data_IF_931670022181
#
_entry.id   IF_931670022181
#
_cell.length_a   1.000
_cell.length_b   1.000
_cell.length_c   1.000
_cell.angle_alpha   90.00
_cell.angle_beta   90.00
_cell.angle_gamma   90.00
#
_symmetry.space_group_name_H-M   'P 1'
#
loop_
_entity.id
_entity.type
_entity.pdbx_description
1 polymer ?
#
# COMPACT_ATOMS: atom_id res chain seq x y z
N UNK A 1 51.91 11.88 12.44
CA UNK A 1 50.75 12.75 12.95
C UNK A 1 50.05 11.51 13.87
N UNK A 2 50.61 10.71 14.66
CA UNK A 2 50.10 10.03 15.78
C UNK A 2 49.09 9.92 16.93
N UNK A 3 48.10 9.15 17.00
CA UNK A 3 47.57 8.75 18.15
C UNK A 3 46.12 10.06 18.51
N UNK A 4 45.20 9.99 19.24
CA UNK A 4 44.64 8.71 19.96
C UNK A 4 42.50 8.71 19.80
N UNK A 5 42.53 7.12 20.12
CA UNK A 5 41.21 7.07 20.80
C UNK A 5 40.41 7.66 21.84
N UNK A 6 39.00 7.88 21.44
CA UNK A 6 38.07 7.64 22.73
C UNK A 6 36.92 7.60 21.58
N UNK A 7 36.20 5.81 21.77
CA UNK A 7 35.22 5.56 22.78
C UNK A 7 34.39 6.06 24.00
N UNK A 8 33.18 5.23 23.80
CA UNK A 8 31.92 5.57 24.78
C UNK A 8 30.92 6.32 24.25
N UNK A 9 29.56 5.74 24.83
CA UNK A 9 29.39 4.87 24.96
C UNK A 9 27.97 4.61 25.14
N UNK A 10 27.20 3.32 24.89
CA UNK A 10 25.78 3.00 24.80
C UNK A 10 25.00 3.93 25.66
N UNK A 11 23.66 3.53 25.76
CA UNK A 11 22.13 3.31 26.45
C UNK A 11 21.02 2.97 25.51
N UNK A 12 20.85 1.82 25.62
CA UNK A 12 19.44 1.57 24.88
C UNK A 12 18.33 1.73 25.97
N UNK A 13 17.34 1.04 25.57
CA UNK A 13 16.11 1.01 26.42
C UNK A 13 14.34 1.98 25.66
N UNK A 14 13.67 1.65 25.06
CA UNK A 14 12.69 0.59 25.46
C UNK A 14 11.51 1.62 26.51
N UNK A 15 10.41 1.96 25.59
CA UNK A 15 9.47 2.59 26.50
C UNK A 15 8.03 1.80 25.95
N UNK A 16 7.50 0.55 26.36
CA UNK A 16 6.35 0.00 26.08
C UNK A 16 5.40 -0.39 27.66
N UNK A 17 4.55 0.14 27.86
CA UNK A 17 3.73 0.06 28.63
C UNK A 17 3.68 0.82 29.85
N UNK A 18 2.32 1.23 30.35
CA UNK A 18 2.08 1.20 31.86
C UNK A 18 0.90 2.45 31.44
N UNK A 19 -0.45 1.66 31.34
CA UNK A 19 -1.66 2.42 31.91
C UNK A 19 -2.87 1.09 32.31
N UNK A 20 -2.80 0.61 33.32
CA UNK A 20 -3.54 -0.38 33.91
C UNK A 20 -3.06 0.10 35.25
N UNK A 21 -4.53 0.73 35.94
CA UNK A 21 -4.80 1.54 37.48
C UNK A 21 -5.62 2.06 37.73
N UNK A 22 -6.99 2.30 38.31
CA UNK A 22 -6.94 1.81 39.55
C UNK A 22 -8.67 2.01 39.50
N UNK A 23 -9.47 1.23 40.06
CA UNK A 23 -10.86 1.57 40.50
C UNK A 23 -11.23 -0.18 40.99
N UNK A 24 -10.78 -0.20 42.10
CA UNK A 24 -11.22 -0.93 43.11
C UNK A 24 -11.23 -0.22 44.31
N UNK A 25 -12.76 -0.18 45.08
CA UNK A 25 -12.45 0.12 46.54
C UNK A 25 -12.25 1.18 47.04
N UNK A 26 -13.60 1.46 47.64
CA UNK A 26 -13.47 2.13 49.06
C UNK A 26 -14.68 1.31 49.93
N UNK A 27 -13.74 1.11 51.02
CA UNK A 27 -15.12 0.20 51.72
C UNK A 27 -15.87 0.93 52.44
N UNK A 28 -17.41 1.31 52.81
CA UNK A 28 -18.19 1.63 53.91
C UNK A 28 -19.36 1.14 54.56
N UNK A 29 -18.94 0.08 55.46
CA UNK A 29 -19.61 -0.33 56.23
C UNK A 29 -20.82 0.33 57.35
N UNK A 30 -22.17 0.32 57.34
CA UNK A 30 -23.05 0.85 58.06
C UNK A 30 -24.36 0.15 57.50
N UNK A 31 -25.29 -0.57 58.67
CA UNK A 31 -26.52 -0.89 58.10
C UNK A 31 -28.01 -0.67 58.31
N UNK A 32 -28.86 -0.02 57.18
CA UNK A 32 -29.93 0.13 57.79
C UNK A 32 -31.11 -0.70 56.60
N UNK A 33 -31.81 -1.05 57.06
CA UNK A 33 -33.24 -2.33 56.82
C UNK A 33 -34.33 -1.21 55.74
N UNK A 34 -34.68 -2.04 54.66
CA UNK A 34 -35.40 -1.16 53.74
C UNK A 34 -35.76 -2.02 52.51
N UNK A 35 -36.62 -2.67 52.37
CA UNK A 35 -37.47 -2.86 51.04
C UNK A 35 -37.33 -3.61 50.19
N UNK A 36 -37.02 -5.18 50.01
CA UNK A 36 -37.52 -6.13 48.89
C UNK A 36 -38.08 -5.49 47.93
N UNK A 37 -37.34 -5.11 46.51
CA UNK A 37 -38.19 -5.19 45.39
C UNK A 37 -37.60 -6.13 45.07
N UNK A 38 -38.45 -6.90 44.15
CA UNK A 38 -38.25 -8.11 43.39
C UNK A 38 -38.13 -7.70 41.69
N UNK A 39 -36.86 -7.81 41.69
CA UNK A 39 -36.15 -7.00 40.26
C UNK A 39 -36.50 -8.19 39.36
N UNK A 40 -37.26 -8.61 38.67
CA UNK A 40 -37.37 -9.79 37.47
C UNK A 40 -35.88 -10.24 37.09
N UNK A 41 -35.01 -10.41 36.39
CA UNK A 41 -33.69 -11.36 36.17
C UNK A 41 -33.84 -10.76 34.35
N UNK A 42 -33.05 -9.45 33.81
CA UNK A 42 -32.90 -9.41 32.45
C UNK A 42 -32.79 -10.78 31.83
N UNK A 43 -33.32 -10.84 31.08
CA UNK A 43 -32.86 -12.12 29.90
C UNK A 43 -31.33 -11.67 29.40
N UNK A 44 -30.03 -12.43 29.76
CA UNK A 44 -29.25 -11.97 29.19
C UNK A 44 -29.43 -12.47 27.95
N UNK A 45 -29.16 -11.68 26.65
CA UNK A 45 -29.38 -11.72 25.47
C UNK A 45 -28.04 -12.47 25.03
N UNK A 46 -27.72 -13.44 24.89
CA UNK A 46 -26.24 -14.05 24.46
C UNK A 46 -26.48 -13.78 22.86
N UNK A 47 -25.25 -12.41 22.70
CA UNK A 47 -25.01 -12.06 21.61
C UNK A 47 -24.36 -13.53 20.92
N UNK A 48 -25.50 -13.87 19.93
CA UNK A 48 -24.96 -14.87 18.97
C UNK A 48 -23.36 -14.65 17.81
N UNK A 49 -22.64 -15.11 18.46
CA UNK A 49 -21.17 -15.27 17.38
C UNK A 49 -21.25 -15.58 16.18
N UNK A 50 -21.46 -14.55 15.69
CA UNK A 50 -21.17 -14.76 13.81
C UNK A 50 -19.99 -15.46 13.45
N UNK A 51 -20.41 -16.35 12.81
CA UNK A 51 -19.01 -17.32 12.41
C UNK A 51 -18.33 -17.03 11.67
N UNK A 52 -16.95 -16.51 11.73
CA UNK A 52 -15.99 -16.08 11.18
C UNK A 52 -15.85 -16.86 9.42
N UNK A 53 -15.60 -16.25 8.63
CA UNK A 53 -16.15 -16.51 7.17
C UNK A 53 -14.19 -17.16 6.71
N UNK A 54 -14.44 -18.35 6.23
CA UNK A 54 -13.34 -18.92 6.24
C UNK A 54 -12.21 -18.00 5.16
N UNK A 55 -11.16 -18.35 5.46
CA UNK A 55 -9.59 -17.00 4.86
C UNK A 55 -9.91 -17.71 3.42
N UNK A 56 -10.24 -16.66 2.50
CA UNK A 56 -9.81 -16.95 0.86
C UNK A 56 -8.46 -17.45 0.67
N UNK A 57 -8.53 -18.38 -0.06
CA UNK A 57 -7.30 -19.26 -1.03
C UNK A 57 -6.11 -18.20 -1.70
N UNK A 58 -5.02 -18.38 -1.63
CA UNK A 58 -4.28 -17.59 -2.27
C UNK A 58 -3.47 -18.38 -3.39
N UNK A 59 -3.85 -17.82 -4.42
CA UNK A 59 -3.58 -18.40 -5.78
C UNK A 59 -2.40 -17.30 -6.60
N UNK A 60 -0.62 -17.89 -7.03
CA UNK A 60 -0.50 -17.22 -7.46
C UNK A 60 -0.29 -17.65 -9.35
N UNK A 61 -0.40 -16.76 -10.32
CA UNK A 61 -0.49 -16.90 -11.79
C UNK A 61 0.76 -15.70 -12.37
N UNK A 62 1.48 -16.55 -13.06
CA UNK A 62 2.22 -15.81 -14.07
C UNK A 62 2.12 -15.86 -15.38
N UNK A 63 1.90 -14.68 -16.51
CA UNK A 63 1.37 -14.38 -17.89
C UNK A 63 2.31 -13.70 -18.47
N UNK A 64 2.65 -14.22 -19.59
CA UNK A 64 3.47 -13.30 -20.63
C UNK A 64 2.28 -12.63 -21.49
N UNK A 65 2.35 -11.40 -21.29
CA UNK A 65 1.74 -10.63 -22.59
C UNK A 65 2.36 -9.00 -22.90
N UNK A 66 3.35 -9.15 -24.06
CA UNK A 66 3.78 -7.85 -24.32
C UNK A 66 3.41 -6.80 -24.37
N UNK A 67 2.18 -6.62 -24.60
CA UNK A 67 1.62 -5.61 -25.28
C UNK A 67 1.06 -4.71 -23.87
N UNK A 68 0.54 -5.56 -22.78
CA UNK A 68 0.33 -5.42 -21.64
C UNK A 68 1.54 -4.51 -20.92
N UNK A 69 2.30 -5.68 -20.69
CA UNK A 69 3.69 -5.29 -20.27
C UNK A 69 4.24 -4.19 -20.40
N UNK A 70 4.36 -4.12 -22.03
CA UNK A 70 4.97 -2.56 -22.21
C UNK A 70 4.29 -1.51 -21.86
N UNK A 71 3.05 -1.43 -22.48
CA UNK A 71 2.70 -0.19 -22.34
C UNK A 71 1.04 -0.26 -21.22
N UNK A 72 1.30 -1.14 -19.92
CA UNK A 72 -0.01 -0.72 -19.41
C UNK A 72 -1.05 0.12 -19.18
N UNK A 73 -0.39 1.76 -19.38
CA UNK A 73 -1.54 2.50 -19.18
C UNK A 73 -2.19 2.73 -21.05
N UNK A 74 -0.99 1.89 -21.97
CA UNK A 74 -1.62 2.79 -23.02
C UNK A 74 -0.67 3.91 -23.01
N UNK A 75 -1.12 4.90 -23.22
CA UNK A 75 -0.39 6.61 -22.74
C UNK A 75 -0.34 6.79 -21.07
N UNK A 76 1.15 6.67 -21.29
CA UNK A 76 1.49 6.96 -19.89
C UNK A 76 0.99 8.57 -19.10
N UNK A 77 0.85 8.33 -17.64
CA UNK A 77 0.06 9.44 -17.66
C UNK A 77 1.49 10.28 -17.28
N UNK A 78 1.56 11.34 -17.32
CA UNK A 78 2.69 12.81 -17.21
C UNK A 78 2.51 13.09 -15.96
N UNK A 79 3.86 13.52 -15.46
CA UNK A 79 3.77 14.56 -14.28
C UNK A 79 2.94 15.94 -14.07
N UNK A 80 2.69 16.77 -15.69
CA UNK A 80 2.14 17.51 -15.71
C UNK A 80 0.64 17.52 -15.83
N UNK A 81 0.02 16.03 -16.42
CA UNK A 81 -1.18 15.83 -16.09
C UNK A 81 -1.74 15.31 -15.10
N UNK A 82 -0.73 14.87 -14.15
CA UNK A 82 -1.27 14.20 -12.73
C UNK A 82 -1.33 15.30 -11.63
N UNK A 83 -0.41 16.62 -11.66
CA UNK A 83 -0.69 17.46 -10.73
C UNK A 83 -1.47 18.91 -11.24
N UNK A 84 -1.94 18.63 -12.82
CA UNK A 84 -2.89 19.18 -13.46
C UNK A 84 -4.65 19.12 -12.93
N UNK A 85 -4.44 17.81 -12.76
CA UNK A 85 -5.72 16.71 -12.14
C UNK A 85 -5.77 16.75 -10.88
N UNK A 86 -4.65 17.52 -10.07
CA UNK A 86 -4.87 17.92 -8.37
C UNK A 86 -3.81 16.67 -7.59
N UNK A 87 -3.24 16.49 -8.24
CA UNK A 87 -1.69 15.34 -7.99
C UNK A 87 -0.93 16.48 -7.26
N UNK A 88 -0.34 15.76 -6.37
CA UNK A 88 1.24 16.68 -5.57
C UNK A 88 2.48 15.54 -5.55
N UNK A 89 3.25 16.81 -5.61
CA UNK A 89 4.48 15.99 -5.51
C UNK A 89 4.77 15.94 -4.25
N UNK A 90 5.32 14.41 -3.92
CA UNK A 90 5.46 14.60 -2.49
C UNK A 90 6.79 14.40 -1.79
N UNK A 91 7.79 14.02 -2.82
CA UNK A 91 8.80 13.77 -2.96
C UNK A 91 9.99 14.44 -3.92
N UNK A 92 11.25 14.58 -3.83
CA UNK A 92 12.50 14.80 -4.77
C UNK A 92 13.58 14.79 -4.19
N UNK A 93 14.64 14.04 -4.60
CA UNK A 93 15.56 13.37 -4.61
C UNK A 93 16.65 13.65 -5.52
N UNK A 94 17.63 14.43 -5.53
CA UNK A 94 18.76 14.24 -6.27
C UNK A 94 19.04 12.89 -6.59
N UNK A 95 19.95 12.68 -8.05
CA UNK A 95 20.07 11.60 -8.72
C UNK A 95 21.35 11.96 -9.44
N UNK A 96 22.11 10.88 -9.10
CA UNK A 96 23.62 11.36 -9.86
C UNK A 96 23.83 10.57 -11.12
N UNK A 97 23.41 10.78 -12.60
CA UNK A 97 23.58 9.74 -13.33
C UNK A 97 24.47 9.21 -13.92
N UNK A 98 24.40 8.06 -14.16
CA UNK A 98 25.72 7.32 -14.55
C UNK A 98 26.29 7.19 -15.83
N UNK A 99 25.95 8.02 -16.56
CA UNK A 99 26.51 7.70 -17.72
C UNK A 99 26.64 9.08 -18.36
N UNK A 100 26.12 9.93 -18.09
CA UNK A 100 26.73 11.71 -18.19
C UNK A 100 27.51 12.09 -16.73
N UNK A 101 28.79 12.27 -17.05
CA UNK A 101 29.51 12.84 -15.94
C UNK A 101 29.53 13.98 -15.58
N UNK A 102 28.55 14.12 -14.20
CA UNK A 102 28.66 15.66 -13.32
C UNK A 102 26.98 15.81 -13.94
N UNK A 103 26.73 14.89 -14.04
CA UNK A 103 24.80 15.35 -14.43
C UNK A 103 23.99 14.85 -13.48
N UNK A 104 23.50 15.40 -12.31
CA UNK A 104 22.09 15.67 -11.35
C UNK A 104 21.10 15.49 -11.72
N UNK A 105 20.41 14.21 -12.01
CA UNK A 105 19.27 14.38 -12.47
C UNK A 105 18.25 13.98 -11.36
N UNK A 106 16.68 14.15 -10.99
CA UNK A 106 15.82 13.72 -9.97
C UNK A 106 14.88 12.70 -10.12
N UNK A 107 14.91 12.24 -8.73
CA UNK A 107 13.97 10.84 -8.88
C UNK A 107 12.56 11.77 -8.35
N UNK A 108 11.00 11.73 -8.55
CA UNK A 108 9.96 12.90 -8.10
C UNK A 108 8.94 11.42 -7.95
N UNK A 109 9.02 11.51 -6.78
CA UNK A 109 7.63 10.80 -6.09
C UNK A 109 5.97 11.48 -6.40
N UNK A 110 5.27 11.23 -6.78
CA UNK A 110 4.06 12.08 -7.83
C UNK A 110 2.64 11.21 -7.05
N UNK A 111 1.81 11.69 -5.60
CA UNK A 111 0.86 10.98 -5.39
C UNK A 111 -0.55 11.59 -6.12
N UNK A 112 -1.22 11.15 -6.42
CA UNK A 112 -2.40 11.63 -7.31
C UNK A 112 -3.72 10.52 -6.70
N UNK A 113 -4.54 10.74 -5.79
CA UNK A 113 -5.83 10.46 -5.97
C UNK A 113 -5.89 8.73 -4.94
N UNK A 114 -4.56 8.92 -4.22
CA UNK A 114 -4.33 7.63 -3.62
C UNK A 114 -3.49 6.84 -4.60
N UNK A 115 -3.12 6.92 -5.84
CA UNK A 115 -1.95 6.53 -6.51
C UNK A 115 -0.85 6.86 -6.69
N UNK A 116 0.20 6.45 -6.87
CA UNK A 116 1.82 6.67 -6.41
C UNK A 116 2.48 6.21 -7.73
N UNK A 117 2.95 7.49 -7.76
CA UNK A 117 3.78 7.45 -9.51
C UNK A 117 5.48 8.11 -9.05
N UNK A 118 6.50 7.22 -9.40
CA UNK A 118 8.01 7.34 -9.52
C UNK A 118 8.19 7.68 -10.22
N UNK A 119 8.76 8.97 -10.94
CA UNK A 119 9.46 9.25 -12.44
C UNK A 119 10.73 9.83 -12.24
N UNK A 120 11.47 9.31 -13.21
CA UNK A 120 13.22 9.94 -13.25
C UNK A 120 12.69 11.37 -13.85
N UNK A 121 13.37 12.14 -13.73
CA UNK A 121 13.38 13.81 -14.22
C UNK A 121 14.85 13.82 -14.98
N UNK A 122 15.46 13.54 -16.04
CA UNK A 122 16.39 14.25 -16.92
C UNK A 122 16.01 15.45 -17.09
N UNK A 123 16.84 16.35 -17.80
CA UNK A 123 16.59 17.87 -18.20
C UNK A 123 15.38 18.13 -19.62
N UNK A 124 15.52 16.61 -20.49
CA UNK A 124 14.95 16.47 -21.37
C UNK A 124 13.23 15.97 -21.32
N UNK A 125 12.95 15.24 -20.41
CA UNK A 125 11.68 14.23 -20.15
C UNK A 125 11.07 13.71 -19.07
N UNK A 126 10.50 13.73 -18.40
CA UNK A 126 10.24 12.97 -17.64
C UNK A 126 9.75 11.41 -17.80
N UNK A 127 10.46 10.43 -17.31
CA UNK A 127 10.00 8.91 -17.26
C UNK A 127 9.64 8.20 -16.23
N UNK A 128 8.32 7.53 -16.50
CA UNK A 128 8.19 6.64 -15.60
C UNK A 128 8.85 5.04 -15.08
N UNK A 129 9.43 5.29 -13.59
CA UNK A 129 10.27 4.39 -12.94
C UNK A 129 9.49 3.29 -12.73
N UNK A 130 8.00 3.68 -11.91
CA UNK A 130 7.53 3.11 -10.81
C UNK A 130 6.40 3.62 -10.77
N UNK A 131 5.19 2.61 -10.66
CA UNK A 131 3.73 3.08 -10.10
C UNK A 131 3.06 2.25 -9.07
N UNK A 132 2.12 2.45 -8.18
CA UNK A 132 1.16 1.39 -7.70
C UNK A 132 -0.33 2.17 -7.52
N UNK A 133 -1.14 1.55 -8.28
CA UNK A 133 -2.45 1.63 -8.29
C UNK A 133 -3.45 1.25 -7.43
N UNK A 134 -3.67 2.12 -6.73
CA UNK A 134 -4.88 1.73 -5.87
C UNK A 134 -6.08 1.97 -6.36
N UNK A 135 -6.51 3.09 -6.86
CA UNK A 135 -7.64 3.71 -7.53
C UNK A 135 -7.87 3.65 -8.78
N UNK A 136 -8.65 2.98 -9.36
CA UNK A 136 -9.02 3.04 -10.80
C UNK A 136 -10.08 3.64 -11.07
N UNK A 137 -10.53 4.80 -10.64
CA UNK A 137 -11.26 5.64 -11.11
C UNK A 137 -10.91 7.01 -12.53
N UNK A 138 -9.33 7.49 -12.00
CA UNK A 138 -8.82 8.38 -12.77
C UNK A 138 -8.71 7.17 -14.43
N UNK A 139 -8.51 8.55 -15.37
CA UNK A 139 -8.49 8.03 -16.58
C UNK A 139 -7.43 7.10 -16.71
N UNK A 140 -6.14 7.28 -16.67
CA UNK A 140 -5.54 6.03 -16.52
C UNK A 140 -5.77 4.77 -16.19
N UNK A 141 -6.28 4.89 -14.53
CA UNK A 141 -6.76 3.71 -14.02
C UNK A 141 -7.61 2.82 -14.60
N UNK A 142 -8.76 3.53 -14.97
CA UNK A 142 -9.76 2.91 -16.08
C UNK A 142 -9.10 2.45 -17.04
N UNK A 143 -8.48 3.22 -18.36
CA UNK A 143 -7.40 2.28 -19.10
C UNK A 143 -6.85 0.88 -18.70
N UNK A 144 -6.30 1.26 -17.86
CA UNK A 144 -5.58 0.44 -17.20
C UNK A 144 -6.71 -1.18 -15.92
N UNK A 145 -7.43 -1.01 -15.82
CA UNK A 145 -8.28 -1.71 -15.49
C UNK A 145 -8.93 -2.77 -16.01
N UNK A 146 -9.04 -1.71 -17.24
CA UNK A 146 -9.91 -2.14 -19.23
C UNK A 146 -9.05 -3.54 -19.95
N UNK A 147 -7.51 -3.08 -19.52
CA UNK A 147 -6.54 -3.75 -19.98
C UNK A 147 -6.54 -5.18 -19.49
N UNK A 148 -6.27 -5.09 -17.99
CA UNK A 148 -6.18 -6.27 -16.97
C UNK A 148 -7.49 -7.34 -17.24
N UNK A 149 -8.82 -6.47 -17.17
CA UNK A 149 -9.77 -7.61 -17.61
C UNK A 149 -9.73 -8.54 -18.87
N UNK A 150 -9.20 -7.91 -20.03
CA UNK A 150 -8.91 -8.72 -21.31
C UNK A 150 -7.83 -9.85 -20.53
N UNK A 151 -6.63 -9.27 -19.90
CA UNK A 151 -5.68 -10.77 -19.63
C UNK A 151 -5.66 -11.77 -18.62
N UNK A 152 -6.72 -11.49 -17.73
CA UNK A 152 -7.47 -12.32 -16.60
C UNK A 152 -8.11 -12.19 -16.02
N UNK A 153 -9.03 -13.25 -15.85
CA UNK A 153 -10.48 -13.16 -15.32
C UNK A 153 -10.01 -13.91 -13.57
N UNK A 154 -10.06 -13.00 -12.71
CA UNK A 154 -10.21 -13.74 -11.75
C UNK A 154 -11.25 -14.31 -11.06
N UNK A 155 -10.68 -15.78 -10.14
CA UNK A 155 -11.93 -15.77 -9.01
C UNK A 155 -12.69 -15.11 -8.17
N UNK A 156 -13.83 -15.43 -7.59
CA UNK A 156 -14.71 -14.78 -6.52
C UNK A 156 -14.06 -15.28 -5.23
N UNK A 157 -13.98 -16.34 -5.39
CA UNK A 157 -13.45 -16.53 -4.20
C UNK A 157 -11.94 -17.28 -3.75
N UNK A 158 -11.06 -16.16 -4.40
CA UNK A 158 -10.29 -16.35 -4.47
C UNK A 158 -9.24 -15.38 -4.02
N UNK A 159 -7.78 -14.68 -3.44
CA UNK A 159 -6.47 -13.54 -3.84
C UNK A 159 -5.94 -13.99 -4.71
N UNK A 160 -5.77 -13.96 -6.18
CA UNK A 160 -5.07 -14.07 -7.25
C UNK A 160 -3.82 -13.06 -7.58
N UNK A 161 -2.49 -13.38 -7.15
CA UNK A 161 -1.46 -12.67 -7.47
C UNK A 161 -0.72 -12.80 -8.74
N UNK A 162 -1.24 -12.20 -9.30
CA UNK A 162 -0.81 -12.39 -11.08
C UNK A 162 0.41 -11.44 -11.33
N UNK A 163 1.43 -11.82 -11.71
CA UNK A 163 2.91 -11.08 -12.60
C UNK A 163 2.91 -11.25 -13.69
N UNK A 164 2.90 -10.11 -14.78
CA UNK A 164 2.44 -10.57 -16.28
C UNK A 164 3.66 -9.25 -16.47
N UNK A 165 4.43 -10.08 -17.48
CA UNK A 165 6.30 -10.22 -17.79
C UNK A 165 5.68 -9.45 -19.01
N UNK A 166 6.85 -9.02 -19.96
CA UNK A 166 6.99 -9.01 -21.38
C UNK A 166 7.82 -10.57 -21.69
N UNK A 167 8.06 -10.92 -22.95
CA UNK A 167 8.75 -12.10 -23.56
C UNK A 167 10.26 -11.76 -22.99
N UNK A 168 10.59 -10.60 -23.23
CA UNK A 168 12.10 -10.38 -22.55
C UNK A 168 11.92 -10.85 -21.08
N UNK A 169 10.89 -10.50 -20.29
CA UNK A 169 10.78 -10.49 -18.97
C UNK A 169 11.20 -9.07 -17.83
N UNK A 170 11.37 -8.03 -19.01
CA UNK A 170 11.92 -6.67 -18.53
C UNK A 170 11.08 -5.68 -17.99
N UNK A 171 9.76 -6.07 -18.22
CA UNK A 171 8.47 -5.41 -18.45
C UNK A 171 7.64 -5.42 -17.31
N UNK A 172 7.58 -5.35 -15.86
CA UNK A 172 6.44 -6.00 -15.20
C UNK A 172 4.91 -5.24 -14.59
N UNK A 173 4.27 -5.72 -14.40
CA UNK A 173 3.25 -5.71 -13.69
C UNK A 173 2.33 -6.56 -12.96
N UNK A 174 2.69 -6.14 -12.12
CA UNK A 174 2.34 -7.26 -10.52
C UNK A 174 0.47 -6.76 -9.97
N UNK A 175 -0.14 -7.75 -10.06
CA UNK A 175 -1.84 -7.44 -9.93
C UNK A 175 -2.23 -8.26 -8.82
N UNK A 176 -2.82 -7.14 -7.84
CA UNK A 176 -3.78 -7.95 -6.84
C UNK A 176 -5.42 -8.16 -6.77
N UNK A 177 -5.39 -9.50 -7.14
CA UNK A 177 -6.89 -9.45 -7.14
C UNK A 177 -7.57 -10.32 -5.60
N UNK A 178 -9.04 -9.60 -5.20
CA UNK A 178 -9.26 -10.18 -3.91
C UNK A 178 -10.74 -10.31 -4.43
N UNK A 179 -11.34 -11.40 -3.82
CA UNK A 179 -12.50 -11.87 -4.33
C UNK A 179 -13.36 -11.41 -5.18
N UNK A 180 -12.36 -11.77 -6.80
CA UNK A 180 -12.87 -11.25 -8.10
C UNK A 180 -13.08 -10.19 -8.53
N UNK A 181 -12.11 -8.94 -8.04
CA UNK A 181 -12.23 -7.08 -7.80
C UNK A 181 -10.60 -7.37 -7.67
N UNK A 182 -10.43 -6.40 -8.59
CA UNK A 182 -9.29 -6.04 -9.18
C UNK A 182 -8.65 -4.73 -7.86
N UNK A 183 -7.60 -5.19 -7.20
CA UNK A 183 -7.57 -4.13 -5.63
C UNK A 183 -6.06 -3.53 -5.61
N UNK A 184 -5.39 -3.73 -6.47
CA UNK A 184 -3.87 -3.26 -6.39
C UNK A 184 -2.96 -3.70 -7.28
N UNK A 185 -2.13 -2.35 -8.58
CA UNK A 185 -1.36 -2.94 -9.45
C UNK A 185 -0.42 -1.84 -9.08
N UNK A 186 0.89 -2.78 -9.59
CA UNK A 186 2.00 -2.46 -9.38
C UNK A 186 3.04 -2.27 -10.63
N UNK A 187 3.65 -1.51 -11.22
CA UNK A 187 4.13 -1.31 -12.42
C UNK A 187 5.41 -0.70 -12.49
N UNK A 188 6.49 -2.02 -13.06
CA UNK A 188 7.56 -2.11 -12.95
C UNK A 188 8.35 -1.13 -14.52
N UNK A 189 8.13 -0.79 -15.14
CA UNK A 189 8.40 -0.37 -16.52
C UNK A 189 10.23 -0.52 -16.65
N UNK A 190 10.36 -1.26 -17.48
CA UNK A 190 12.28 -1.23 -17.66
C UNK A 190 12.79 -0.11 -18.11
N UNK A 191 13.63 0.52 -17.45
CA UNK A 191 14.02 1.99 -17.94
C UNK A 191 15.61 2.10 -18.02
N UNK A 192 16.63 1.91 -19.40
CA UNK A 192 17.77 1.77 -19.91
C UNK A 192 18.74 3.41 -19.44
#
# INVERSE_FOLDING_TARGET
MPVVLLISAVKAATAASLYVALWLGVPGSGPETGKAASRKPAAQVTRATRPAAPPLATRQVRLTNDSLAGQPFGEEPTVQELLRNGGRIVARKPYRNLYEAGQVDTILLVRHQGNIFEFYRAPEKDLLRDAVVVNFEPVYGRRLRTRLAKAHRPAATTIDKVRIGDSERTNYVSVVYQSGRLSTVHVEPYVD
#
